data_IF_820637895938
#
_entry.id   IF_820637895938
#
_cell.length_a   1.000
_cell.length_b   1.000
_cell.length_c   1.000
_cell.angle_alpha   90.00
_cell.angle_beta   90.00
_cell.angle_gamma   90.00
#
_symmetry.space_group_name_H-M   'P 1'
#
loop_
_entity.id
_entity.type
_entity.pdbx_description
1 polymer ?
#
# COMPACT_ATOMS: atom_id res chain seq x y z
N UNK A 1 -20.93 -44.68 -30.05
CA UNK A 1 -22.32 -44.30 -30.05
C UNK A 1 -22.66 -42.82 -30.10
N UNK A 2 -22.17 -42.05 -30.98
CA UNK A 2 -22.34 -40.96 -31.48
C UNK A 2 -23.64 -40.24 -31.62
N UNK A 3 -24.32 -39.66 -30.51
CA UNK A 3 -26.10 -39.16 -30.31
C UNK A 3 -25.93 -37.82 -30.95
N UNK A 4 -25.79 -37.71 -32.39
CA UNK A 4 -26.18 -36.35 -33.16
C UNK A 4 -27.16 -35.55 -32.35
N UNK A 5 -27.27 -34.64 -32.08
CA UNK A 5 -28.81 -33.28 -31.04
C UNK A 5 -28.83 -33.37 -32.51
N UNK A 6 -30.54 -33.49 -32.47
CA UNK A 6 -31.29 -32.60 -33.31
C UNK A 6 -31.22 -30.85 -33.43
N UNK A 7 -30.69 -30.61 -34.87
CA UNK A 7 -30.68 -29.57 -35.01
C UNK A 7 -32.49 -28.57 -34.64
N UNK A 8 -32.00 -27.58 -34.56
CA UNK A 8 -33.32 -26.91 -33.63
C UNK A 8 -34.05 -26.25 -34.77
N UNK A 9 -35.18 -26.32 -35.34
CA UNK A 9 -36.33 -26.10 -36.04
C UNK A 9 -35.67 -24.71 -36.28
N UNK A 10 -36.05 -23.53 -35.79
CA UNK A 10 -36.16 -22.21 -35.66
C UNK A 10 -34.87 -21.79 -36.37
N UNK A 11 -33.50 -22.59 -36.16
CA UNK A 11 -31.99 -22.15 -37.15
C UNK A 11 -32.31 -22.83 -38.73
N UNK A 12 -32.95 -24.28 -38.72
CA UNK A 12 -33.08 -24.44 -39.96
C UNK A 12 -33.91 -23.62 -40.76
N UNK A 13 -35.35 -23.32 -40.29
CA UNK A 13 -35.82 -22.20 -40.99
C UNK A 13 -35.38 -20.72 -41.22
N UNK A 14 -34.38 -20.46 -40.30
CA UNK A 14 -33.53 -19.53 -40.68
C UNK A 14 -32.51 -19.63 -41.51
N UNK A 15 -31.91 -20.71 -41.67
CA UNK A 15 -30.98 -21.02 -42.92
C UNK A 15 -31.39 -21.07 -44.24
N UNK A 16 -32.51 -22.31 -44.12
CA UNK A 16 -33.36 -21.92 -45.77
C UNK A 16 -33.93 -20.77 -46.01
N UNK A 17 -34.74 -19.61 -45.44
CA UNK A 17 -34.77 -18.36 -45.43
C UNK A 17 -34.00 -17.88 -46.13
N UNK A 18 -32.62 -17.92 -45.53
CA UNK A 18 -31.02 -17.26 -46.26
C UNK A 18 -30.87 -17.82 -47.42
N UNK A 19 -30.65 -19.13 -48.17
CA UNK A 19 -30.38 -19.99 -48.92
C UNK A 19 -31.40 -19.54 -50.15
N UNK A 20 -32.29 -19.47 -49.85
CA UNK A 20 -34.04 -18.87 -51.04
C UNK A 20 -33.24 -17.80 -51.36
N UNK A 21 -33.20 -16.44 -50.46
CA UNK A 21 -32.62 -15.32 -50.56
C UNK A 21 -31.51 -15.36 -51.12
N UNK A 22 -30.26 -15.79 -51.54
CA UNK A 22 -29.29 -16.20 -52.13
C UNK A 22 -29.36 -16.77 -53.74
N UNK A 23 -30.30 -17.10 -53.70
CA UNK A 23 -30.80 -18.02 -54.84
C UNK A 23 -31.86 -16.77 -55.92
N UNK A 24 -32.39 -16.25 -55.01
CA UNK A 24 -32.85 -14.85 -55.81
C UNK A 24 -32.19 -14.08 -56.45
N UNK A 25 -31.00 -13.58 -55.76
CA UNK A 25 -30.52 -13.00 -56.18
C UNK A 25 -28.78 -13.66 -56.98
N UNK A 26 -29.63 -15.02 -57.62
CA UNK A 26 -28.35 -15.51 -58.32
C UNK A 26 -27.27 -15.66 -58.19
N UNK A 27 -27.02 -16.18 -56.77
CA UNK A 27 -26.05 -16.57 -56.35
C UNK A 27 -26.36 -17.87 -56.02
N UNK A 28 -26.07 -19.24 -56.80
CA UNK A 28 -25.77 -20.20 -56.58
C UNK A 28 -24.60 -21.06 -55.86
N UNK A 29 -23.81 -20.41 -54.91
CA UNK A 29 -22.83 -20.65 -54.03
C UNK A 29 -22.30 -18.88 -53.35
N UNK A 30 -22.25 -19.28 -51.87
CA UNK A 30 -21.36 -18.47 -51.12
C UNK A 30 -19.61 -18.01 -51.94
N UNK A 31 -19.57 -16.79 -52.24
CA UNK A 31 -18.00 -16.65 -52.39
C UNK A 31 -17.36 -16.87 -51.17
N UNK A 32 -16.38 -17.93 -51.31
CA UNK A 32 -15.54 -18.35 -50.61
C UNK A 32 -14.77 -17.15 -50.35
N UNK A 33 -14.61 -16.09 -49.49
CA UNK A 33 -13.58 -14.75 -49.29
C UNK A 33 -12.12 -15.49 -49.28
N UNK A 34 -11.94 -15.20 -50.36
CA UNK A 34 -9.89 -15.34 -50.55
C UNK A 34 -9.52 -14.66 -49.35
N UNK A 35 -9.51 -14.95 -48.40
CA UNK A 35 -7.86 -14.34 -47.89
C UNK A 35 -6.77 -14.14 -48.95
N UNK A 36 -6.32 -13.69 -48.76
CA UNK A 36 -4.66 -12.97 -49.49
C UNK A 36 -4.71 -12.71 -47.89
N UNK A 37 -3.51 -13.43 -47.29
CA UNK A 37 -2.78 -12.70 -46.46
C UNK A 37 -2.21 -11.56 -46.05
N UNK A 38 -2.65 -10.50 -46.59
CA UNK A 38 -2.13 -9.65 -46.20
C UNK A 38 -0.93 -9.71 -44.83
N UNK A 39 -0.29 -8.87 -45.38
CA UNK A 39 0.83 -8.71 -44.60
C UNK A 39 0.50 -7.76 -43.42
N UNK A 40 0.86 -8.58 -42.55
CA UNK A 40 0.07 -7.93 -41.25
C UNK A 40 0.91 -6.23 -40.72
N UNK A 41 -0.29 -5.37 -40.64
CA UNK A 41 0.72 -4.32 -40.36
C UNK A 41 1.66 -4.58 -39.05
N UNK A 42 2.57 -4.27 -38.83
CA UNK A 42 3.77 -4.63 -38.08
C UNK A 42 2.73 -3.74 -36.59
N UNK A 43 2.17 -4.64 -35.42
CA UNK A 43 2.13 -3.83 -34.50
C UNK A 43 3.15 -2.97 -33.90
N UNK A 44 2.93 -1.66 -33.89
CA UNK A 44 3.29 -0.61 -33.13
C UNK A 44 2.85 -0.90 -31.95
N UNK A 45 3.51 -1.72 -31.16
CA UNK A 45 3.05 -2.36 -29.52
C UNK A 45 3.28 -0.48 -29.06
N UNK A 46 2.33 0.09 -28.91
CA UNK A 46 2.26 1.10 -27.99
C UNK A 46 3.04 1.17 -26.94
N UNK A 47 4.44 2.29 -27.36
CA UNK A 47 5.56 2.42 -25.98
C UNK A 47 4.99 2.55 -24.81
N UNK A 48 4.17 1.98 -24.11
CA UNK A 48 4.10 2.57 -22.80
C UNK A 48 5.29 2.67 -22.19
N UNK A 49 5.25 3.62 -21.65
CA UNK A 49 7.00 4.31 -21.54
C UNK A 49 7.07 3.77 -20.07
N UNK A 50 8.39 3.11 -19.48
CA UNK A 50 8.94 2.32 -18.71
C UNK A 50 8.35 3.21 -17.18
N UNK A 51 7.53 2.42 -16.16
CA UNK A 51 7.29 3.04 -15.12
C UNK A 51 8.34 3.83 -14.52
N UNK A 52 9.75 3.78 -14.28
CA UNK A 52 10.37 5.01 -13.57
C UNK A 52 10.85 6.10 -14.66
N UNK A 53 10.75 6.20 -15.93
CA UNK A 53 11.03 7.54 -16.86
C UNK A 53 10.08 8.82 -16.61
N UNK A 54 8.40 7.81 -16.59
CA UNK A 54 7.12 8.44 -16.12
C UNK A 54 7.52 8.84 -15.05
N UNK A 55 7.57 8.35 -13.45
CA UNK A 55 8.16 8.36 -11.79
C UNK A 55 8.98 9.75 -11.74
N UNK A 56 9.79 9.81 -12.60
CA UNK A 56 11.16 10.61 -12.99
C UNK A 56 10.31 11.96 -13.67
N UNK A 57 9.67 11.88 -14.67
CA UNK A 57 8.76 13.25 -14.95
C UNK A 57 7.55 13.82 -13.91
N UNK A 58 7.06 12.70 -13.45
CA UNK A 58 6.16 13.12 -12.45
C UNK A 58 6.57 13.75 -11.25
N UNK A 59 7.74 13.31 -10.78
CA UNK A 59 8.31 14.17 -9.64
C UNK A 59 9.03 15.64 -10.60
N UNK A 60 9.84 15.72 -11.48
CA UNK A 60 10.12 17.30 -11.97
C UNK A 60 8.37 17.83 -11.79
N UNK A 61 7.17 17.21 -12.26
CA UNK A 61 6.20 18.49 -11.78
C UNK A 61 5.82 18.80 -10.53
N UNK A 62 6.02 17.77 -9.86
CA UNK A 62 5.89 18.11 -8.07
C UNK A 62 7.02 18.90 -7.70
N UNK A 63 8.10 18.53 -7.79
CA UNK A 63 9.32 20.03 -7.70
C UNK A 63 9.04 21.17 -8.47
N UNK A 64 8.62 21.46 -8.82
CA UNK A 64 7.54 22.83 -10.05
C UNK A 64 6.16 23.42 -9.74
N UNK A 65 5.74 22.03 -9.08
CA UNK A 65 4.41 22.73 -8.38
C UNK A 65 4.29 24.23 -7.30
N UNK A 66 3.22 24.98 -7.99
CA UNK A 66 2.71 25.48 -6.93
C UNK A 66 1.29 26.07 -7.30
N UNK A 67 0.68 24.55 -6.92
CA UNK A 67 -0.87 24.70 -6.95
C UNK A 67 -1.73 25.38 -5.74
N UNK A 68 -0.69 25.54 -4.63
CA UNK A 68 -1.14 25.97 -3.41
C UNK A 68 -0.29 26.46 -2.69
N UNK A 69 -0.40 27.37 -1.90
CA UNK A 69 0.27 27.76 -0.57
C UNK A 69 1.56 27.63 0.13
N UNK A 70 1.61 26.23 0.15
CA UNK A 70 2.42 25.45 0.72
C UNK A 70 4.19 25.04 -0.40
N UNK A 71 3.63 25.42 -1.68
CA UNK A 71 4.41 25.10 -3.11
C UNK A 71 5.20 26.54 -3.06
N UNK A 72 4.98 27.43 -2.08
CA UNK A 72 5.37 28.74 -1.98
C UNK A 72 6.01 29.26 -0.87
N UNK A 73 6.15 28.04 0.16
CA UNK A 73 6.55 28.63 1.52
C UNK A 73 7.50 27.16 2.10
N UNK A 74 7.56 26.16 1.14
CA UNK A 74 8.59 24.97 1.16
C UNK A 74 9.93 25.13 1.09
N UNK A 75 10.82 24.39 1.79
CA UNK A 75 12.44 24.50 1.04
C UNK A 75 12.68 23.12 0.45
N UNK A 76 11.81 22.41 0.23
CA UNK A 76 12.05 21.22 -1.00
C UNK A 76 10.63 20.94 -1.19
N UNK A 77 10.53 20.04 -2.57
CA UNK A 77 9.39 18.93 -2.45
C UNK A 77 9.51 17.56 -2.17
N UNK A 78 8.91 17.23 -1.65
CA UNK A 78 9.16 15.81 -0.89
C UNK A 78 7.89 14.57 -1.71
N UNK A 79 8.43 14.05 -3.06
CA UNK A 79 7.60 13.80 -4.00
C UNK A 79 7.77 12.28 -3.77
N UNK A 80 8.23 11.76 -3.15
CA UNK A 80 8.26 10.50 -2.84
C UNK A 80 9.95 9.49 -3.04
N UNK A 81 10.30 8.75 -2.40
CA UNK A 81 10.92 7.89 -2.94
C UNK A 81 11.17 6.17 -2.95
N UNK A 82 11.71 5.56 -3.59
CA UNK A 82 11.69 4.24 -3.52
C UNK A 82 11.60 3.71 -5.15
N UNK A 83 11.05 1.82 -5.30
CA UNK A 83 10.90 1.44 -6.44
C UNK A 83 10.17 1.99 -7.46
N UNK A 84 10.42 2.51 -8.51
CA UNK A 84 8.82 2.63 -9.77
C UNK A 84 8.20 1.11 -9.68
N UNK A 85 8.75 -0.33 -9.30
CA UNK A 85 7.88 -1.25 -9.40
C UNK A 85 7.65 -1.78 -8.11
N UNK A 86 7.79 -0.65 -6.92
CA UNK A 86 7.21 -1.14 -5.59
C UNK A 86 5.91 -2.28 -5.47
N UNK A 87 5.79 -2.94 -5.36
CA UNK A 87 5.20 -4.08 -4.91
C UNK A 87 3.93 -3.37 -3.55
N UNK A 88 4.91 -2.77 -2.35
CA UNK A 88 3.93 -2.00 -1.44
C UNK A 88 4.31 -0.34 -1.48
N UNK A 89 3.34 0.60 -1.38
CA UNK A 89 3.36 1.41 -1.49
C UNK A 89 3.55 1.93 0.15
N UNK A 90 4.05 2.61 0.77
CA UNK A 90 3.73 3.27 2.43
C UNK A 90 3.15 4.76 2.57
N UNK A 91 2.44 5.37 2.91
CA UNK A 91 2.04 7.03 2.48
C UNK A 91 1.63 7.16 4.23
N UNK A 92 1.99 8.55 4.38
CA UNK A 92 1.83 9.51 5.15
C UNK A 92 0.85 10.23 4.90
N UNK A 93 0.53 11.26 6.43
CA UNK A 93 -0.06 12.94 5.73
C UNK A 93 0.90 13.30 5.18
N UNK A 94 1.59 14.20 5.57
CA UNK A 94 2.76 15.01 4.86
C UNK A 94 4.05 15.09 5.08
N UNK A 95 5.01 15.98 4.83
CA UNK A 95 6.33 16.17 5.01
C UNK A 95 6.64 16.43 6.54
N UNK A 96 7.55 16.61 6.90
CA UNK A 96 8.20 17.42 8.78
C UNK A 96 9.46 17.98 8.32
N UNK A 97 9.64 18.81 9.30
CA UNK A 97 10.77 19.72 9.08
C UNK A 97 12.30 18.69 8.37
N UNK A 98 12.36 17.62 8.28
CA UNK A 98 13.67 17.39 8.15
C UNK A 98 13.26 16.53 6.68
N UNK A 99 12.05 16.22 6.02
CA UNK A 99 11.76 15.37 5.31
C UNK A 99 11.68 16.84 4.13
N UNK A 100 11.57 18.03 4.56
CA UNK A 100 11.21 19.60 3.74
C UNK A 100 12.98 20.13 3.84
N UNK A 101 13.63 19.80 4.30
CA UNK A 101 14.93 20.23 4.25
C UNK A 101 15.82 19.30 3.37
N UNK A 102 15.86 18.25 3.18
CA UNK A 102 16.26 17.29 2.56
C UNK A 102 15.50 16.87 1.06
N UNK A 103 13.87 16.93 1.04
CA UNK A 103 13.17 16.62 -0.12
C UNK A 103 13.18 14.80 -0.19
N UNK A 104 13.35 14.06 0.94
CA UNK A 104 13.25 12.83 1.20
C UNK A 104 12.07 12.91 2.23
N UNK A 105 11.10 11.75 1.87
CA UNK A 105 10.56 11.81 2.91
C UNK A 105 10.93 10.22 3.96
N UNK A 106 10.13 10.44 5.31
CA UNK A 106 10.26 10.15 6.87
C UNK A 106 11.88 9.69 6.86
N UNK A 107 12.81 11.20 7.02
CA UNK A 107 13.92 10.85 7.12
C UNK A 107 14.30 11.02 8.46
N UNK A 108 13.29 11.97 9.24
CA UNK A 108 13.43 12.06 10.90
C UNK A 108 13.12 11.01 11.73
N UNK A 109 13.30 10.91 13.09
CA UNK A 109 13.28 9.49 13.63
C UNK A 109 11.97 8.44 13.77
N UNK A 110 10.54 9.31 13.25
CA UNK A 110 9.71 8.76 12.23
C UNK A 110 10.06 7.48 11.52
N UNK A 111 10.92 8.16 10.28
CA UNK A 111 11.46 7.25 9.67
C UNK A 111 12.55 6.56 9.70
N UNK A 112 13.18 6.84 10.59
CA UNK A 112 13.63 5.71 11.13
C UNK A 112 13.48 4.71 11.78
N UNK A 113 12.40 4.73 12.81
CA UNK A 113 11.27 3.79 12.70
C UNK A 113 10.47 2.96 11.83
N UNK A 114 10.06 3.74 10.49
CA UNK A 114 9.59 2.71 9.35
C UNK A 114 10.64 2.35 8.71
N UNK A 115 11.31 2.56 8.69
CA UNK A 115 12.84 2.07 7.84
C UNK A 115 13.11 0.98 8.73
N UNK A 116 13.36 0.73 10.22
CA UNK A 116 13.34 -0.56 10.85
C UNK A 116 11.84 -1.97 10.44
N UNK A 117 10.86 -0.73 10.97
CA UNK A 117 9.75 -2.04 9.83
C UNK A 117 9.74 -2.29 8.96
N UNK A 118 10.42 -1.94 7.54
CA UNK A 118 10.39 -2.16 6.19
C UNK A 118 11.57 -3.46 6.41
N UNK A 119 12.57 -3.05 7.16
CA UNK A 119 13.95 -3.71 7.11
C UNK A 119 13.80 -4.93 7.97
N UNK A 120 13.85 -4.48 9.40
CA UNK A 120 13.89 -5.63 10.63
C UNK A 120 12.75 -6.92 10.33
N UNK A 121 10.87 -5.82 10.10
CA UNK A 121 9.57 -6.49 10.02
C UNK A 121 10.10 -7.03 9.12
N UNK A 122 9.43 -6.65 7.57
CA UNK A 122 8.88 -7.09 6.13
C UNK A 122 10.20 -7.79 5.64
N UNK A 123 11.54 -7.65 6.13
CA UNK A 123 12.43 -8.40 5.02
C UNK A 123 13.03 -7.76 3.94
N UNK A 124 12.28 -6.26 3.88
CA UNK A 124 13.00 -5.67 2.50
C UNK A 124 13.63 -4.50 2.32
N UNK A 125 14.27 -3.93 1.35
CA UNK A 125 15.20 -2.40 1.67
C UNK A 125 14.05 -1.85 1.66
N UNK A 126 14.35 -0.67 1.75
CA UNK A 126 14.08 0.86 2.10
C UNK A 126 13.38 1.31 0.46
N UNK A 127 14.48 0.20 -0.74
CA UNK A 127 14.49 1.02 -2.05
C UNK A 127 13.87 0.10 -2.65
N UNK A 128 13.47 -0.88 -2.53
CA UNK A 128 12.12 -2.26 -2.71
C UNK A 128 10.78 -1.43 -2.52
N UNK A 129 10.65 -0.75 -1.88
CA UNK A 129 9.36 -0.25 -1.37
C UNK A 129 9.29 1.09 -1.79
N UNK A 130 7.70 1.90 -2.36
CA UNK A 130 8.01 3.09 -2.35
C UNK A 130 7.18 3.87 -1.29
N UNK A 131 8.21 4.82 -0.42
CA UNK A 131 7.44 6.06 0.37
C UNK A 131 6.79 7.31 -0.22
N UNK A 132 5.85 7.90 0.27
CA UNK A 132 5.40 9.26 -0.05
C UNK A 132 4.33 9.50 0.96
N UNK A 133 4.09 10.72 0.50
CA UNK A 133 2.72 11.77 1.84
C UNK A 133 1.69 11.99 0.60
N UNK A 134 0.38 11.88 1.09
CA UNK A 134 -0.46 12.59 0.53
C UNK A 134 0.04 13.98 0.29
N UNK A 135 0.09 14.65 1.38
CA UNK A 135 0.94 16.29 0.16
C UNK A 135 2.32 15.54 0.22
N UNK A 136 3.01 16.53 -0.92
CA UNK A 136 4.37 16.66 -1.19
C UNK A 136 5.20 18.03 -0.81
N UNK A 137 4.29 18.80 -0.23
CA UNK A 137 5.11 20.40 0.54
C UNK A 137 4.88 20.15 2.25
N UNK A 138 5.69 20.61 3.00
CA UNK A 138 5.56 20.70 4.49
C UNK A 138 4.77 21.72 4.92
N UNK A 139 3.58 21.84 5.62
CA UNK A 139 2.60 22.58 6.49
C UNK A 139 3.60 23.42 7.23
N UNK A 140 3.38 24.58 7.51
CA UNK A 140 3.79 25.60 8.52
C UNK A 140 3.63 25.06 9.80
N UNK A 141 4.86 25.21 10.35
CA UNK A 141 4.39 24.40 12.12
C UNK A 141 4.26 23.16 12.16
N UNK A 142 4.38 22.33 11.05
CA UNK A 142 3.35 20.91 10.65
C UNK A 142 2.00 20.85 11.28
N UNK A 143 1.23 21.69 10.86
CA UNK A 143 0.02 21.77 11.36
C UNK A 143 -0.99 20.66 10.56
N UNK A 144 -1.62 20.51 10.85
CA UNK A 144 -2.57 19.32 9.99
C UNK A 144 -2.74 20.42 8.72
N UNK A 145 -2.49 19.57 7.91
CA UNK A 145 -3.34 19.92 6.03
C UNK A 145 -4.70 20.25 6.05
N UNK A 146 -4.94 21.27 5.01
CA UNK A 146 -6.47 21.94 4.93
C UNK A 146 -6.53 21.15 3.82
N UNK A 147 -8.17 21.07 3.50
CA UNK A 147 -8.84 19.83 3.00
C UNK A 147 -8.79 20.21 1.39
N UNK A 148 -8.38 21.34 0.73
CA UNK A 148 -8.08 22.66 -0.34
C UNK A 148 -6.27 21.84 -0.67
N UNK A 149 -5.57 22.13 0.26
CA UNK A 149 -4.47 21.68 0.02
C UNK A 149 -4.10 20.01 0.07
N UNK A 150 -5.09 19.49 0.54
CA UNK A 150 -4.93 18.00 0.03
C UNK A 150 -5.84 17.25 -1.39
N UNK A 151 -6.52 17.76 -1.62
CA UNK A 151 -7.55 18.07 -2.57
C UNK A 151 -6.23 18.64 -3.86
N UNK A 152 -5.53 19.73 -4.03
CA UNK A 152 -4.51 19.76 -4.65
C UNK A 152 -3.46 19.42 -5.18
N UNK A 153 -3.34 18.39 -4.15
CA UNK A 153 -1.96 17.31 -4.23
C UNK A 153 -2.42 15.96 -4.33
N UNK A 154 -3.53 15.46 -4.50
CA UNK A 154 -4.11 14.31 -4.18
C UNK A 154 -4.02 13.83 -5.53
N UNK A 155 -3.83 14.34 -7.01
CA UNK A 155 -3.57 14.31 -7.94
C UNK A 155 -2.45 13.40 -8.47
N UNK A 156 -1.23 13.90 -7.55
CA UNK A 156 0.23 13.64 -7.44
C UNK A 156 0.19 12.00 -7.18
N UNK A 157 -0.40 12.11 -5.97
CA UNK A 157 -0.14 10.51 -5.28
C UNK A 157 -1.36 9.41 -5.85
N UNK A 158 -2.18 10.19 -6.52
CA UNK A 158 -3.30 9.04 -7.77
C UNK A 158 -2.32 8.74 -8.74
N UNK A 159 -1.54 9.59 -9.32
CA UNK A 159 -1.08 9.33 -10.58
C UNK A 159 0.72 8.52 -10.47
N UNK A 160 1.16 8.19 -9.27
CA UNK A 160 1.89 7.93 -8.13
C UNK A 160 1.79 6.77 -8.44
N UNK A 161 0.06 5.97 -7.84
CA UNK A 161 -0.54 4.73 -7.63
C UNK A 161 -0.29 4.20 -8.75
N UNK A 162 -0.77 4.85 -10.22
CA UNK A 162 -0.89 4.53 -11.49
C UNK A 162 0.10 4.08 -12.09
N UNK A 163 1.42 4.53 -11.98
CA UNK A 163 2.25 4.19 -12.34
C UNK A 163 3.54 3.20 -11.93
N UNK A 164 3.40 3.00 -10.54
CA UNK A 164 4.31 2.01 -9.33
C UNK A 164 3.33 1.09 -9.66
N UNK A 165 1.61 0.94 -9.63
CA UNK A 165 1.07 -0.30 -9.66
C UNK A 165 1.15 -1.31 -8.21
N UNK A 166 1.26 -0.50 -7.07
CA UNK A 166 1.62 -1.63 -6.02
C UNK A 166 0.33 -2.08 -5.92
N UNK A 167 0.53 -3.91 -5.13
CA UNK A 167 -0.02 -4.62 -4.64
C UNK A 167 -0.86 -4.47 -3.81
N UNK A 168 -0.38 -3.35 -2.58
CA UNK A 168 -0.54 -3.43 -1.27
C UNK A 168 -0.35 -1.82 -1.06
N UNK A 169 -1.29 -0.96 -0.46
CA UNK A 169 -0.51 0.50 0.20
C UNK A 169 -1.05 0.70 2.00
N UNK A 170 -0.12 0.92 2.32
CA UNK A 170 -0.26 0.58 3.86
C UNK A 170 0.09 1.92 4.26
N UNK A 171 -1.22 2.34 4.38
CA UNK A 171 -1.66 4.48 5.16
C UNK A 171 -1.20 4.22 7.00
N UNK A 172 -0.33 4.97 6.63
CA UNK A 172 0.42 5.24 8.04
C UNK A 172 -0.57 6.62 9.15
N UNK A 173 -1.14 6.24 9.90
CA UNK A 173 -2.40 7.06 10.49
C UNK A 173 -3.47 7.31 10.48
N UNK A 174 -4.41 7.91 11.07
CA UNK A 174 -5.44 8.58 10.70
C UNK A 174 -5.56 8.86 8.91
N UNK A 175 -5.40 10.01 9.42
CA UNK A 175 -5.39 11.10 8.11
C UNK A 175 -4.81 10.78 6.45
N UNK A 176 -3.86 10.00 6.49
CA UNK A 176 -3.69 9.32 4.91
C UNK A 176 -4.77 8.14 4.94
N UNK A 177 -5.36 6.78 6.43
CA UNK A 177 -6.54 6.03 5.70
C UNK A 177 -7.50 6.64 5.53
N UNK A 178 -7.78 7.48 6.15
CA UNK A 178 -9.36 8.40 5.84
C UNK A 178 -9.29 9.49 4.06
N UNK A 179 -8.32 9.33 4.11
CA UNK A 179 -8.01 10.39 2.63
C UNK A 179 -8.26 9.06 1.76
N UNK A 180 -7.10 8.36 1.95
CA UNK A 180 -7.02 6.92 0.88
C UNK A 180 -8.42 6.06 0.42
N UNK A 181 -9.57 6.09 1.47
CA UNK A 181 -10.23 5.10 1.49
C UNK A 181 -11.76 5.81 1.44
N UNK A 182 -11.54 7.68 1.27
CA UNK A 182 -12.44 8.43 0.88
C UNK A 182 -13.73 8.30 1.84
N UNK A 183 -13.28 8.37 3.08
CA UNK A 183 -14.16 8.33 4.28
C UNK A 183 -13.72 8.83 5.70
N UNK A 184 -14.15 9.47 6.55
CA UNK A 184 -14.19 9.50 7.78
C UNK A 184 -14.40 8.31 8.82
N UNK A 185 -13.35 8.02 9.41
CA UNK A 185 -13.31 6.75 10.55
C UNK A 185 -12.37 7.29 11.51
N UNK A 186 -11.90 6.25 12.81
CA UNK A 186 -11.42 5.96 13.62
C UNK A 186 -10.35 5.38 12.95
N UNK A 187 -8.78 5.66 13.27
CA UNK A 187 -8.06 4.98 13.26
C UNK A 187 -8.11 3.07 13.79
N UNK A 188 -8.93 3.05 15.29
CA UNK A 188 -9.12 2.20 15.58
C UNK A 188 -10.11 0.78 15.10
N UNK A 189 -10.97 1.78 14.04
CA UNK A 189 -12.18 1.40 12.89
C UNK A 189 -11.51 0.54 12.40
N UNK A 190 -9.91 1.36 11.21
CA UNK A 190 -9.71 1.22 9.88
C UNK A 190 -8.47 0.00 10.08
N UNK A 191 -7.84 -0.04 11.07
CA UNK A 191 -6.47 -0.86 11.23
C UNK A 191 -7.02 -2.05 11.10
N UNK A 192 -6.04 -3.34 11.25
CA UNK A 192 -6.39 -4.89 11.45
C UNK A 192 -7.03 -5.22 10.45
N UNK A 193 -7.05 -4.69 9.21
CA UNK A 193 -8.02 -5.29 8.28
C UNK A 193 -7.38 -4.70 6.34
N UNK A 194 -7.62 -5.46 5.72
CA UNK A 194 -7.76 -4.94 4.32
C UNK A 194 -8.85 -4.29 3.79
N UNK A 195 -8.66 -3.01 3.67
CA UNK A 195 -10.10 -2.44 2.69
C UNK A 195 -10.16 -1.92 0.91
N UNK A 196 -10.98 -2.32 0.77
CA UNK A 196 -11.01 -1.87 -1.47
C UNK A 196 -11.60 -0.42 -0.77
N UNK A 197 -10.62 0.63 -1.74
CA UNK A 197 -11.19 1.91 -1.81
C UNK A 197 -12.09 2.15 -2.44
N UNK A 198 -13.22 2.90 -2.31
CA UNK A 198 -14.42 2.94 -2.91
C UNK A 198 -14.64 3.33 -4.73
N UNK A 199 -12.95 4.39 -4.82
CA UNK A 199 -13.00 4.53 -6.14
C UNK A 199 -11.90 4.27 -6.52
N UNK A 200 -11.75 2.69 -6.08
CA UNK A 200 -11.14 1.58 -7.07
C UNK A 200 -9.60 1.89 -6.60
N UNK A 201 -8.65 1.47 -7.29
CA UNK A 201 -7.14 0.97 -6.68
C UNK A 201 -6.40 0.30 -6.24
N UNK A 202 -5.64 -0.10 -5.29
CA UNK A 202 -4.89 -0.77 -4.41
C UNK A 202 -5.37 -1.07 -3.41
N UNK A 203 -5.19 -2.31 -2.66
CA UNK A 203 -6.14 -2.46 -1.72
C UNK A 203 -5.24 -1.59 -0.42
N UNK A 204 -5.89 -1.06 0.56
CA UNK A 204 -5.10 0.02 1.73
C UNK A 204 -5.23 -1.10 3.25
N UNK A 205 -4.08 -1.12 3.57
CA UNK A 205 -4.08 -1.50 4.96
C UNK A 205 -3.81 -0.30 5.54
N UNK A 206 -4.69 0.00 7.08
CA UNK A 206 -4.65 1.50 7.53
C UNK A 206 -3.18 0.42 9.00
N UNK A 207 -2.49 1.70 9.30
CA UNK A 207 -1.98 1.22 10.60
C UNK A 207 -1.30 2.52 11.42
N UNK A 208 -0.78 2.79 12.30
CA UNK A 208 -0.46 3.70 13.43
C UNK A 208 0.40 4.24 12.38
N UNK A 209 0.46 5.43 12.46
CA UNK A 209 1.66 6.61 12.17
C UNK A 209 3.14 6.41 12.85
N UNK A 210 4.38 6.42 12.34
CA UNK A 210 5.68 5.95 13.35
C UNK A 210 5.50 6.95 14.17
N UNK A 211 5.46 8.45 13.93
CA UNK A 211 5.60 9.19 15.12
C UNK A 211 4.84 8.44 16.31
N UNK A 212 3.44 8.76 15.99
CA UNK A 212 2.66 8.41 17.55
C UNK A 212 3.30 6.62 17.90
N UNK A 213 3.74 6.06 17.38
CA UNK A 213 4.59 4.62 18.22
C UNK A 213 6.05 5.28 18.68
N UNK A 214 6.55 6.38 18.52
CA UNK A 214 7.70 7.11 19.85
C UNK A 214 7.36 7.54 20.82
N UNK A 215 5.90 7.95 20.89
CA UNK A 215 5.17 8.39 21.78
C UNK A 215 4.68 7.45 22.63
N UNK A 216 4.00 6.39 22.26
CA UNK A 216 3.25 5.07 22.36
C UNK A 216 3.57 3.89 22.27
N UNK A 217 4.85 3.45 23.05
CA UNK A 217 5.40 2.37 22.38
C UNK A 217 4.55 1.05 22.41
N UNK A 218 3.51 0.67 23.32
CA UNK A 218 2.70 0.20 23.82
C UNK A 218 1.54 -0.58 22.41
N UNK A 219 1.98 0.19 21.49
CA UNK A 219 0.78 -0.17 20.69
C UNK A 219 1.55 -0.51 19.27
N UNK A 220 3.06 -0.97 19.75
CA UNK A 220 3.91 -1.19 18.71
C UNK A 220 3.71 -2.69 17.87
N UNK A 221 2.94 -3.64 19.66
CA UNK A 221 2.36 -4.62 19.00
C UNK A 221 1.25 -4.82 18.21
N UNK A 222 0.42 -3.78 18.02
CA UNK A 222 -0.72 -3.94 17.53
C UNK A 222 -0.43 -3.33 15.73
N UNK A 223 0.70 -2.25 15.71
CA UNK A 223 1.39 -1.80 14.48
C UNK A 223 1.94 -3.50 13.74
N UNK A 224 2.77 -4.25 14.58
CA UNK A 224 3.38 -5.24 13.96
C UNK A 224 2.30 -5.96 13.42
N UNK A 225 0.64 -6.71 14.28
CA UNK A 225 0.12 -7.53 13.57
C UNK A 225 -0.24 -7.25 12.13
N UNK A 226 -0.92 -5.95 12.37
CA UNK A 226 -1.25 -5.22 11.07
C UNK A 226 0.47 -5.58 9.84
N UNK A 227 1.26 -4.54 9.86
CA UNK A 227 2.12 -5.44 8.76
C UNK A 227 2.57 -6.91 8.70
N UNK A 228 2.61 -7.54 9.57
CA UNK A 228 2.12 -8.93 9.54
C UNK A 228 0.87 -9.68 8.46
N UNK A 229 -0.27 -8.74 8.57
CA UNK A 229 -1.58 -9.19 7.44
C UNK A 229 -0.69 -8.38 6.18
N UNK A 230 -0.24 -7.18 6.21
CA UNK A 230 0.42 -6.78 5.17
C UNK A 230 1.36 -7.57 4.57
N UNK A 231 2.23 -8.30 4.97
CA UNK A 231 2.91 -9.76 4.47
C UNK A 231 2.53 -10.74 4.32
N UNK A 232 1.42 -11.05 4.29
CA UNK A 232 0.29 -12.27 4.67
C UNK A 232 -0.17 -11.82 2.77
N UNK A 233 0.01 -10.91 3.40
CA UNK A 233 -0.90 -10.39 1.28
C UNK A 233 -0.85 -10.60 0.43
N UNK A 234 0.65 -9.73 0.49
CA UNK A 234 2.23 -9.59 -0.07
C UNK A 234 2.83 -11.09 -0.40
N UNK A 235 2.99 -12.02 0.13
CA UNK A 235 3.08 -13.58 0.14
C UNK A 235 4.73 -13.31 0.71
N UNK A 236 4.72 -12.74 1.67
CA UNK A 236 6.42 -12.37 2.54
C UNK A 236 6.38 -12.91 3.61
N UNK A 237 7.64 -13.54 3.05
CA UNK A 237 8.30 -14.66 4.36
C UNK A 237 8.33 -13.51 5.96
N UNK A 238 7.62 -14.22 6.99
CA UNK A 238 7.61 -13.34 8.88
C UNK A 238 9.25 -14.21 8.69
N UNK A 239 9.67 -13.15 9.47
CA UNK A 239 11.10 -13.37 10.27
C UNK A 239 10.45 -13.93 11.16
N UNK A 240 11.41 -15.73 11.24
CA UNK A 240 11.08 -16.42 11.86
C UNK A 240 11.55 -15.82 14.00
N UNK A 241 10.44 -15.90 14.80
CA UNK A 241 11.11 -15.33 16.02
C UNK A 241 12.37 -15.63 16.70
N UNK A 242 13.22 -15.24 16.54
CA UNK A 242 14.27 -15.55 17.50
C UNK A 242 13.82 -16.07 18.54
N UNK A 243 14.39 -17.78 18.64
CA UNK A 243 13.79 -18.55 20.15
C UNK A 243 14.14 -17.62 20.97
N UNK A 244 13.97 -16.88 21.73
CA UNK A 244 13.99 -16.26 23.32
C UNK A 244 14.29 -17.09 23.84
N UNK A 245 15.56 -16.85 24.42
CA UNK A 245 15.99 -18.34 25.74
C UNK A 245 14.89 -18.25 26.68
N UNK A 246 14.98 -19.76 27.14
CA UNK A 246 14.45 -20.04 27.84
C UNK A 246 14.56 -19.28 29.11
N UNK A 247 13.64 -18.43 29.62
CA UNK A 247 13.58 -18.17 30.87
C UNK A 247 14.08 -19.69 32.07
N UNK A 248 15.32 -19.23 32.26
CA UNK A 248 15.84 -20.86 33.70
C UNK A 248 14.68 -20.23 34.75
N UNK A 249 14.57 -21.70 35.24
CA UNK A 249 13.48 -21.93 36.02
C UNK A 249 13.97 -21.01 37.62
N UNK A 250 13.44 -19.95 38.10
CA UNK A 250 14.36 -19.38 39.23
C UNK A 250 14.84 -20.54 40.32
N UNK A 251 15.70 -20.84 40.80
CA UNK A 251 16.11 -22.07 41.87
C UNK A 251 15.62 -21.29 42.86
N UNK A 252 14.79 -22.22 43.88
CA UNK A 252 14.26 -21.76 45.15
C UNK A 252 15.49 -21.39 46.33
N UNK A 253 14.91 -20.20 46.46
CA UNK A 253 15.82 -20.12 47.98
C UNK A 253 16.08 -20.60 49.32
N UNK A 254 16.99 -21.15 49.87
CA UNK A 254 17.48 -21.95 50.70
C UNK A 254 16.59 -21.23 52.26
N UNK A 255 16.14 -22.06 52.70
CA UNK A 255 15.35 -21.83 53.81
C UNK A 255 16.31 -20.96 55.06
N UNK A 256 15.77 -19.93 55.00
CA UNK A 256 16.44 -18.93 56.53
C UNK A 256 16.09 -19.63 57.82
N UNK A 257 16.75 -20.13 58.80
CA UNK A 257 17.08 -20.41 59.48
C UNK A 257 16.84 -19.67 60.54
N UNK A 258 15.72 -19.95 61.51
CA UNK A 258 14.99 -19.25 62.36
C UNK A 258 15.90 -19.77 63.64
N UNK A 259 17.05 -19.08 63.90
CA UNK A 259 17.32 -18.67 65.28
C UNK A 259 16.54 -18.13 66.61
N UNK A 260 16.25 -19.04 67.56
CA UNK A 260 15.57 -19.34 69.25
C UNK A 260 15.92 -17.91 69.23
N UNK A 261 15.20 -17.33 70.46
CA UNK A 261 15.15 -15.95 71.21
C UNK A 261 14.98 -17.19 72.60
N UNK A 262 16.38 -16.76 73.62
CA UNK A 262 15.64 -16.79 74.84
C UNK A 262 14.84 -16.44 75.43
N UNK A 263 14.23 -16.51 76.14
CA UNK A 263 13.41 -16.09 77.46
C UNK A 263 14.04 -15.67 78.52
N UNK A 264 14.25 -14.59 78.81
CA UNK A 264 14.16 -13.96 80.35
C UNK A 264 13.67 -12.62 80.51
N UNK A 265 13.22 -12.09 81.43
CA UNK A 265 12.20 -12.21 82.85
C UNK A 265 12.37 -10.94 83.47
N UNK A 266 11.78 -10.23 83.75
CA UNK A 266 10.91 -9.98 85.19
C UNK A 266 11.44 -8.49 85.47
N UNK A 267 10.55 -7.51 85.77
CA UNK A 267 10.60 -6.53 87.01
C UNK A 267 11.41 -5.17 86.54
N UNK A 268 11.47 -4.14 87.17
CA UNK A 268 10.24 -3.75 87.70
C UNK A 268 10.09 -1.86 87.29
N UNK A 269 8.89 -1.04 87.84
CA UNK A 269 8.72 0.18 88.35
C UNK A 269 8.94 1.03 87.23
#
# INVERSE_FOLDING_TARGET
MDGERPLDPSRAAAAEAFLESLAELGLDRLPRAVHQPAEAPESTESEVAEPGPRLEQLNARIEACRLCALGETRRCSVPGEGSARARVMFVGEAPGAQEDASGRPFVGPAGQLLTKIIENGMGLSREEVFIANVLKCRPPQNRDPQTEEKKLCTPFLQEQMEIIAPELVIALGKHAANHLLGRESSLGRLRGRLHQPAQGGPPVLATYHPAYLLRNPADKRACWQDIQMGMDHLGLKRPSRASGGQTGTPTPAPPSQENGRPQEGKHRW
#
